data_IF_352510658643
#
_entry.id   IF_352510658643
#
_cell.length_a   1.000
_cell.length_b   1.000
_cell.length_c   1.000
_cell.angle_alpha   90.00
_cell.angle_beta   90.00
_cell.angle_gamma   90.00
#
_symmetry.space_group_name_H-M   'P 1'
#
loop_
_entity.id
_entity.type
_entity.pdbx_description
1 polymer ?
#
# COMPACT_ATOMS: atom_id res chain seq x y z
N UNK A 1 21.95 5.59 -9.24
CA UNK A 1 22.19 5.60 -10.92
C UNK A 1 20.71 4.93 -11.86
N UNK A 2 20.08 5.52 -12.08
CA UNK A 2 18.95 5.76 -12.76
C UNK A 2 19.41 4.61 -14.07
N UNK A 3 17.95 3.74 -14.34
CA UNK A 3 18.04 3.36 -15.48
C UNK A 3 17.69 4.40 -16.78
N UNK A 4 18.66 5.06 -17.22
CA UNK A 4 18.26 6.22 -18.10
C UNK A 4 16.88 7.15 -17.11
N UNK A 5 16.44 7.55 -17.46
CA UNK A 5 15.55 9.47 -17.31
C UNK A 5 14.05 8.47 -16.41
N UNK A 6 14.13 7.34 -16.21
CA UNK A 6 12.22 6.55 -15.85
C UNK A 6 12.52 6.33 -14.28
N UNK A 7 11.82 6.71 -13.89
CA UNK A 7 11.12 6.79 -12.28
C UNK A 7 11.27 5.51 -11.67
N UNK A 8 12.17 5.14 -10.39
CA UNK A 8 12.33 3.97 -9.82
C UNK A 8 11.40 4.22 -8.74
N UNK A 9 10.85 2.84 -8.66
CA UNK A 9 9.77 2.52 -7.77
C UNK A 9 10.74 1.69 -6.58
N UNK A 10 10.60 1.39 -5.24
CA UNK A 10 10.78 0.84 -4.17
C UNK A 10 9.91 0.33 -3.64
N UNK A 11 9.38 -0.53 -4.08
CA UNK A 11 8.96 -2.00 -2.96
C UNK A 11 9.67 -2.09 -1.81
N UNK A 12 8.80 -1.69 -0.26
CA UNK A 12 9.79 -1.82 0.79
C UNK A 12 8.70 -2.38 1.69
N UNK A 13 9.30 -3.25 3.01
CA UNK A 13 7.95 -3.15 4.38
C UNK A 13 7.92 -1.50 4.32
N UNK A 14 6.46 -2.54 4.92
CA UNK A 14 5.38 -1.23 5.79
C UNK A 14 6.01 -1.08 6.91
N UNK A 15 6.04 0.41 7.44
CA UNK A 15 7.12 0.91 8.51
C UNK A 15 6.22 0.38 9.84
N UNK A 16 4.71 0.22 9.71
CA UNK A 16 4.63 -0.37 11.21
C UNK A 16 4.98 -1.73 11.70
N UNK A 17 5.56 -2.40 10.24
CA UNK A 17 5.89 -3.87 10.84
C UNK A 17 7.52 -3.42 11.02
N UNK A 18 8.33 -3.06 10.76
CA UNK A 18 9.80 -2.57 10.94
C UNK A 18 9.41 -2.18 12.28
N UNK A 19 8.69 -1.10 12.70
CA UNK A 19 8.71 -0.40 13.66
C UNK A 19 8.25 -0.68 15.04
N UNK A 20 7.16 -1.29 14.91
CA UNK A 20 6.19 -1.16 15.85
C UNK A 20 6.07 -3.10 16.05
N UNK A 21 5.33 -3.57 15.01
CA UNK A 21 5.20 -4.83 15.59
C UNK A 21 5.63 -5.90 16.01
N UNK A 22 7.41 -6.02 14.69
CA UNK A 22 8.37 -6.28 14.42
C UNK A 22 9.85 -5.84 14.25
N UNK A 23 10.11 -5.59 15.68
CA UNK A 23 11.73 -4.41 15.03
C UNK A 23 12.34 -5.22 14.83
N UNK A 24 12.81 -6.33 15.12
CA UNK A 24 13.60 -7.37 14.52
C UNK A 24 14.03 -8.05 13.51
N UNK A 25 12.80 -8.04 12.38
CA UNK A 25 12.05 -8.29 11.06
C UNK A 25 13.16 -8.22 10.32
N UNK A 26 13.41 -6.34 10.20
CA UNK A 26 14.29 -5.75 9.30
C UNK A 26 14.93 -4.61 9.75
N UNK A 27 16.07 -5.35 10.62
CA UNK A 27 16.26 -3.76 11.69
C UNK A 27 17.21 -2.85 10.93
N UNK A 28 17.03 -1.73 11.23
CA UNK A 28 17.96 -0.74 10.55
C UNK A 28 17.95 -0.39 9.08
N UNK A 29 16.62 -0.57 8.67
CA UNK A 29 16.50 -0.11 7.41
C UNK A 29 17.07 1.47 6.72
N UNK A 30 17.82 1.17 5.88
CA UNK A 30 18.80 2.39 5.44
C UNK A 30 18.12 3.52 4.34
N UNK A 31 16.44 4.22 5.24
CA UNK A 31 16.21 4.68 4.74
C UNK A 31 17.03 6.38 3.80
N UNK A 32 17.28 6.91 4.61
CA UNK A 32 18.36 8.09 4.19
C UNK A 32 19.34 7.52 3.54
N UNK A 33 19.77 6.90 3.48
CA UNK A 33 20.51 6.20 2.18
C UNK A 33 19.27 6.13 1.01
N UNK A 34 18.80 5.70 0.86
CA UNK A 34 17.70 5.39 -0.35
C UNK A 34 17.24 6.03 -0.55
N UNK A 35 16.77 7.41 0.01
CA UNK A 35 16.00 8.40 -0.36
C UNK A 35 16.60 9.41 -1.69
N UNK A 36 17.59 9.58 -1.98
CA UNK A 36 18.14 10.20 -3.20
C UNK A 36 18.39 9.22 -4.34
N UNK A 37 17.64 7.78 -4.07
CA UNK A 37 18.10 6.83 -4.92
C UNK A 37 16.84 6.08 -6.10
N UNK A 38 15.71 6.26 -5.31
CA UNK A 38 13.89 6.11 -5.68
C UNK A 38 13.31 7.26 -5.64
N UNK A 39 11.95 7.69 -6.90
CA UNK A 39 11.58 8.51 -6.89
C UNK A 39 10.29 8.24 -6.35
N UNK A 40 9.61 6.87 -6.15
CA UNK A 40 8.45 6.81 -6.16
C UNK A 40 8.72 5.51 -4.79
N UNK A 41 7.86 5.68 -3.24
CA UNK A 41 8.02 4.64 -2.76
C UNK A 41 7.00 3.49 -2.43
N UNK A 42 6.50 2.09 -2.20
CA UNK A 42 5.65 1.33 -2.28
C UNK A 42 5.59 0.59 -0.99
N UNK A 43 4.72 0.97 -0.20
CA UNK A 43 4.99 0.43 1.40
C UNK A 43 4.09 -0.97 1.05
N UNK A 44 3.74 -2.41 1.30
CA UNK A 44 3.70 -3.72 1.13
C UNK A 44 2.51 -3.67 2.34
N UNK A 45 1.80 -2.51 1.95
CA UNK A 45 0.74 -2.17 3.19
C UNK A 45 -0.68 -3.31 3.75
N UNK A 46 0.06 -4.73 3.58
CA UNK A 46 -0.70 -5.35 3.72
C UNK A 46 -2.05 -5.86 5.30
N UNK A 47 -3.06 -5.17 5.14
CA UNK A 47 -3.60 -5.02 6.63
C UNK A 47 -4.26 -6.56 6.85
N UNK A 48 -4.84 -7.05 5.83
CA UNK A 48 -5.08 -8.47 5.90
C UNK A 48 -4.57 -8.96 6.48
N UNK A 49 -3.11 -9.29 6.05
CA UNK A 49 -2.50 -10.24 7.54
C UNK A 49 -2.10 -10.02 8.88
N UNK A 50 -3.24 -8.46 9.46
CA UNK A 50 -3.37 -7.91 10.69
C UNK A 50 -4.18 -8.35 11.53
N UNK A 51 -3.96 -7.63 12.85
CA UNK A 51 -5.17 -8.36 13.78
C UNK A 51 -5.14 -7.09 14.63
N UNK A 52 -6.42 -6.56 14.90
CA UNK A 52 -7.04 -5.51 15.61
C UNK A 52 -6.85 -4.26 14.86
N UNK A 53 -6.48 -3.17 15.42
CA UNK A 53 -6.82 -1.77 14.91
C UNK A 53 -5.38 -2.07 13.68
N UNK A 54 -4.78 -2.98 13.76
CA UNK A 54 -3.85 -3.09 12.13
C UNK A 54 -4.61 -3.60 11.18
N UNK A 55 -5.70 -4.53 11.39
CA UNK A 55 -6.59 -4.86 10.52
C UNK A 55 -7.28 -4.13 9.92
N UNK A 56 -7.71 -2.64 10.40
CA UNK A 56 -8.20 -1.51 9.91
C UNK A 56 -7.61 -1.18 8.59
N UNK A 57 -8.44 -1.04 7.42
CA UNK A 57 -7.45 -0.69 5.89
C UNK A 57 -6.89 1.30 6.14
N UNK A 58 -7.90 1.54 6.89
CA UNK A 58 -7.28 3.08 6.43
C UNK A 58 -6.51 3.54 7.73
N UNK A 59 -6.64 2.76 9.10
CA UNK A 59 -6.22 3.19 9.92
C UNK A 59 -4.25 2.59 9.43
N UNK A 60 -4.41 1.57 8.99
CA UNK A 60 -2.92 0.58 8.43
C UNK A 60 -2.41 1.49 7.76
N UNK A 61 -3.23 2.20 6.52
CA UNK A 61 -2.51 3.09 5.45
C UNK A 61 -1.43 4.00 5.80
N UNK A 62 -2.61 4.64 6.51
CA UNK A 62 -2.31 6.16 7.69
C UNK A 62 -0.99 5.60 7.93
N UNK A 63 -1.24 5.08 9.18
CA UNK A 63 -0.10 4.93 9.50
C UNK A 63 1.37 4.51 9.24
N UNK A 64 1.49 3.96 8.03
CA UNK A 64 2.49 3.15 7.05
C UNK A 64 2.79 4.72 6.52
N UNK A 65 1.80 5.01 5.43
CA UNK A 65 2.37 6.85 5.26
C UNK A 65 2.82 7.76 5.87
N UNK A 66 2.76 8.06 6.93
CA UNK A 66 3.21 8.65 7.80
C UNK A 66 4.66 8.53 8.13
N UNK A 67 4.56 7.39 8.76
CA UNK A 67 5.41 6.69 9.16
C UNK A 67 6.90 6.74 8.35
N UNK A 68 6.56 6.16 6.90
CA UNK A 68 7.61 6.20 5.48
C UNK A 68 8.31 7.47 5.40
N UNK A 69 7.35 8.36 5.39
CA UNK A 69 7.61 9.68 5.22
C UNK A 69 8.72 10.66 6.08
N UNK A 70 8.21 10.06 7.81
CA UNK A 70 8.77 10.24 8.67
C UNK A 70 10.38 9.88 8.74
N UNK A 71 10.48 8.54 8.32
CA UNK A 71 11.83 8.02 8.18
C UNK A 71 12.73 8.03 7.10
N UNK A 72 12.22 8.66 6.25
CA UNK A 72 12.99 9.18 4.82
C UNK A 72 13.27 10.95 5.01
N UNK A 73 12.58 11.44 5.90
CA UNK A 73 12.86 12.69 6.61
C UNK A 73 12.33 13.83 5.28
N UNK A 74 11.07 12.89 4.38
CA UNK A 74 10.28 14.00 3.77
C UNK A 74 9.10 13.88 3.92
N UNK A 75 8.44 15.05 3.91
CA UNK A 75 6.84 14.85 3.64
C UNK A 75 6.10 14.74 2.39
N UNK A 76 6.84 15.07 1.84
CA UNK A 76 6.59 15.19 -0.01
C UNK A 76 6.73 14.15 -0.10
N UNK A 77 7.37 13.01 0.15
CA UNK A 77 7.88 11.79 -0.54
C UNK A 77 6.85 11.35 -1.11
N UNK A 78 6.88 10.85 -2.84
CA UNK A 78 5.89 10.11 -3.42
C UNK A 78 5.63 8.84 -3.15
N UNK A 79 4.23 8.43 -2.64
CA UNK A 79 4.05 7.22 -2.21
C UNK A 79 3.00 6.59 -3.20
N UNK A 80 2.81 5.07 -3.48
CA UNK A 80 1.98 4.28 -4.07
C UNK A 80 2.21 2.97 -3.41
N UNK A 81 0.88 3.22 -2.21
CA UNK A 81 0.67 1.95 -1.49
C UNK A 81 0.22 1.25 -2.17
N UNK A 82 0.87 -0.34 -1.95
CA UNK A 82 0.30 -1.45 -1.81
C UNK A 82 -0.61 -2.20 -1.27
N UNK A 83 -1.64 -2.12 -0.95
CA UNK A 83 -2.81 -2.86 0.03
C UNK A 83 -3.03 -3.55 -0.01
N UNK A 84 -3.40 -4.54 1.23
CA UNK A 84 -4.53 -5.97 1.32
C UNK A 84 -3.52 -6.86 0.51
N UNK A 85 -4.02 -8.19 0.44
CA UNK A 85 -3.59 -9.24 -0.49
C UNK A 85 -5.03 -9.63 -1.32
N UNK A 86 -5.19 -9.79 -1.96
CA UNK A 86 -6.75 -9.89 -3.07
C UNK A 86 -7.62 -8.96 -2.32
N UNK A 87 -9.23 -8.83 -2.71
CA UNK A 87 -10.39 -8.60 -1.69
C UNK A 87 -11.54 -10.05 -2.46
N UNK A 88 -11.93 -10.28 -0.76
CA UNK A 88 -13.09 -11.28 -1.08
C UNK A 88 -14.40 -10.59 -1.18
N UNK A 89 -15.41 -10.90 -2.00
CA UNK A 89 -16.67 -10.12 -2.32
C UNK A 89 -18.04 -11.54 -2.56
N UNK A 90 -17.17 -12.32 -2.01
CA UNK A 90 -18.14 -13.84 -2.13
C UNK A 90 -18.35 -14.17 -3.22
N UNK A 91 -17.17 -14.06 -4.43
CA UNK A 91 -17.72 -14.77 -6.01
C UNK A 91 -16.29 -15.56 -6.08
N UNK A 92 -16.35 -16.55 -7.00
CA UNK A 92 -15.72 -17.29 -6.96
C UNK A 92 -14.01 -17.03 -7.39
N UNK A 93 -13.15 -17.21 -6.15
CA UNK A 93 -11.79 -16.95 -6.46
C UNK A 93 -11.36 -18.23 -6.22
N UNK A 94 -9.59 -17.77 -6.93
CA UNK A 94 -8.84 -18.85 -7.20
C UNK A 94 -8.44 -18.47 -5.15
N UNK A 95 -8.40 -19.55 -4.49
CA UNK A 95 -7.93 -19.81 -2.92
C UNK A 95 -6.53 -19.60 -2.88
N UNK A 96 -5.89 -18.23 -2.31
CA UNK A 96 -4.40 -18.03 -2.26
C UNK A 96 -4.30 -18.73 -1.82
N UNK A 97 -4.39 -18.95 -0.46
CA UNK A 97 -4.19 -19.73 0.89
C UNK A 97 -3.22 -17.98 1.73
N UNK A 98 -3.90 -17.35 1.33
CA UNK A 98 -3.51 -15.83 2.47
C UNK A 98 -4.53 -15.37 2.67
N UNK A 99 -4.60 -14.61 3.63
CA UNK A 99 -5.79 -13.84 4.48
C UNK A 99 -5.51 -12.87 2.87
N UNK A 100 -7.16 -12.46 2.85
CA UNK A 100 -7.94 -11.74 1.80
C UNK A 100 -8.42 -10.77 2.62
N UNK A 101 -7.92 -9.78 1.97
CA UNK A 101 -8.72 -8.64 2.36
C UNK A 101 -10.23 -8.62 2.01
N UNK A 102 -11.10 -7.52 2.26
CA UNK A 102 -12.54 -7.84 2.34
C UNK A 102 -12.85 -6.66 1.35
N UNK A 103 -13.82 -6.57 0.20
CA UNK A 103 -14.48 -5.37 -0.73
C UNK A 103 -14.77 -4.24 0.05
N UNK A 104 -15.62 -4.68 1.45
CA UNK A 104 -15.62 -3.30 2.14
C UNK A 104 -14.33 -2.64 2.64
N UNK A 105 -13.21 -3.32 2.65
CA UNK A 105 -11.82 -2.52 3.23
C UNK A 105 -11.37 -1.49 2.06
N UNK A 106 -12.08 -1.84 0.59
CA UNK A 106 -11.32 -0.87 -0.78
C UNK A 106 -11.35 0.73 -0.29
N UNK A 107 -13.21 0.98 0.08
CA UNK A 107 -13.53 2.28 0.25
C UNK A 107 -11.95 2.89 1.11
N UNK A 108 -12.01 2.52 2.50
CA UNK A 108 -11.62 3.08 3.67
C UNK A 108 -9.87 3.02 3.00
N UNK A 109 -9.63 1.84 2.43
CA UNK A 109 -8.00 1.98 1.96
C UNK A 109 -7.82 3.34 1.02
N UNK A 110 -8.45 3.40 -0.10
CA UNK A 110 -8.60 4.33 -0.66
C UNK A 110 -8.76 5.76 -0.76
N UNK A 111 -9.42 5.95 0.76
CA UNK A 111 -10.10 7.24 1.08
C UNK A 111 -8.61 7.64 2.14
N UNK A 112 -8.23 6.70 2.57
CA UNK A 112 -6.52 6.90 3.41
C UNK A 112 -5.58 7.48 2.43
N UNK A 113 -4.96 6.94 1.52
CA UNK A 113 -4.61 7.47 0.24
C UNK A 113 -4.77 8.49 -0.68
N UNK A 114 -5.85 8.95 -0.57
CA UNK A 114 -6.43 10.46 -0.55
C UNK A 114 -6.18 11.26 0.44
N UNK A 115 -6.53 11.04 1.77
CA UNK A 115 -6.29 12.00 2.65
C UNK A 115 -4.66 12.44 2.77
N UNK A 116 -4.16 11.55 2.87
CA UNK A 116 -2.55 11.57 2.87
C UNK A 116 -1.81 11.63 1.60
N UNK A 117 -2.52 11.84 0.43
CA UNK A 117 -1.98 12.54 -0.72
C UNK A 117 -0.79 11.60 -1.34
N UNK A 118 -1.05 10.88 -1.49
CA UNK A 118 -0.67 9.56 -2.49
C UNK A 118 -0.76 9.64 -3.71
N UNK A 119 -0.02 9.49 -4.43
CA UNK A 119 -0.02 9.25 -6.16
C UNK A 119 -0.43 8.55 -6.77
N UNK A 120 -1.28 7.46 -5.75
CA UNK A 120 -1.99 6.30 -6.80
C UNK A 120 -1.90 4.96 -5.11
N UNK A 121 -2.65 3.82 -5.54
CA UNK A 121 -2.23 2.61 -4.99
C UNK A 121 -2.62 1.55 -5.85
N UNK A 122 -2.69 0.28 -5.18
CA UNK A 122 -2.69 -0.85 -5.47
C UNK A 122 -2.98 -2.04 -4.94
N UNK A 123 -3.81 -2.95 -4.65
CA UNK A 123 -3.96 -3.80 -4.23
C UNK A 123 -3.01 -5.44 -4.42
N UNK A 124 -2.61 -5.79 -3.63
CA UNK A 124 -1.49 -7.26 -3.89
C UNK A 124 -2.42 -8.33 -4.42
N UNK A 125 -1.67 -9.05 -5.63
CA UNK A 125 -2.33 -10.23 -6.09
C UNK A 125 -3.73 -9.62 -6.48
N UNK A 126 -3.76 -8.79 -8.03
CA UNK A 126 -5.02 -8.44 -8.62
C UNK A 126 -5.61 -9.78 -9.03
N UNK A 127 -4.64 -11.30 -9.42
CA UNK A 127 -5.69 -12.08 -9.50
C UNK A 127 -6.66 -13.12 -8.51
N UNK A 128 -6.36 -13.02 -7.39
CA UNK A 128 -7.40 -13.27 -6.27
C UNK A 128 -8.10 -12.38 -5.62
N UNK A 129 -8.73 -11.49 -6.42
CA UNK A 129 -10.03 -9.97 -6.55
C UNK A 129 -10.96 -11.11 -6.97
N UNK A 130 -11.94 -10.64 -6.37
CA UNK A 130 -13.63 -11.33 -6.68
C UNK A 130 -13.89 -10.07 -7.98
N UNK A 131 -14.80 -10.49 -8.50
CA UNK A 131 -15.49 -9.59 -10.04
C UNK A 131 -15.67 -8.71 -9.69
N UNK A 132 -16.76 -8.46 -8.71
CA UNK A 132 -16.91 -7.01 -8.03
C UNK A 132 -15.82 -6.65 -7.11
N UNK A 133 -15.41 -6.85 -6.40
CA UNK A 133 -14.17 -6.19 -5.64
C UNK A 133 -12.93 -5.38 -6.81
N UNK A 134 -12.67 -6.18 -7.92
CA UNK A 134 -12.48 -5.44 -9.08
C UNK A 134 -12.81 -4.37 -9.40
N UNK A 135 -14.22 -4.38 -9.85
CA UNK A 135 -14.86 -3.29 -10.17
C UNK A 135 -14.80 -2.26 -9.28
N UNK A 136 -15.47 -2.57 -8.02
CA UNK A 136 -15.31 -1.78 -7.10
C UNK A 136 -13.96 -0.70 -6.97
N UNK A 137 -12.98 -1.44 -6.66
CA UNK A 137 -11.67 -0.98 -6.46
C UNK A 137 -11.55 0.14 -7.86
N UNK A 138 -11.86 -0.46 -9.15
CA UNK A 138 -11.66 0.69 -10.36
C UNK A 138 -12.14 1.56 -10.58
N UNK A 139 -13.28 1.67 -9.86
CA UNK A 139 -14.32 3.27 -9.93
C UNK A 139 -13.62 3.45 -8.74
N UNK A 140 -13.27 3.26 -7.57
CA UNK A 140 -13.15 4.29 -6.53
C UNK A 140 -11.42 5.05 -7.00
N UNK A 141 -10.58 4.39 -7.95
CA UNK A 141 -9.75 4.68 -8.10
C UNK A 141 -9.45 6.10 -9.01
N UNK A 142 -10.61 5.42 -9.96
CA UNK A 142 -10.65 6.30 -11.54
C UNK A 142 -11.48 7.61 -10.55
N UNK A 143 -12.05 7.37 -9.84
CA UNK A 143 -12.76 8.94 -9.35
C UNK A 143 -12.09 9.65 -8.36
N UNK A 144 -10.93 9.30 -7.92
CA UNK A 144 -10.12 9.62 -7.01
C UNK A 144 -8.78 9.97 -7.57
N UNK A 145 -8.40 9.61 -8.41
CA UNK A 145 -6.74 9.65 -9.25
C UNK A 145 -7.22 9.62 -10.33
N UNK A 146 -6.61 11.25 -11.19
CA UNK A 146 -6.54 11.55 -12.48
C UNK A 146 -6.07 10.20 -13.18
N UNK A 147 -6.93 9.89 -14.41
CA UNK A 147 -5.95 8.96 -15.71
C UNK A 147 -4.52 9.83 -16.31
N UNK A 148 -3.67 8.69 -15.89
CA UNK A 148 -1.94 9.05 -16.29
C UNK A 148 -2.26 9.65 -17.74
N UNK A 149 -2.02 11.03 -18.11
CA UNK A 149 -2.60 11.24 -19.24
C UNK A 149 -1.34 11.41 -20.10
#
# INVERSE_FOLDING_TARGET
>A
RTVADDPLGAIVMPPVITDEINPAFWPGFPWTELADRYDVWLPMGYWSFRTAEHADPAFYTVDNLRRLRADLFDPEALVHAIGGVGAADGTAMVDPGEPLASVDDLAPFVGALVAEGAIGGSIYDWATMGVDARWRFGELMAGSFPAAG
#
